data_IF_022343382034
#
_entry.id   IF_022343382034
#
_cell.length_a   1.000
_cell.length_b   1.000
_cell.length_c   1.000
_cell.angle_alpha   90.00
_cell.angle_beta   90.00
_cell.angle_gamma   90.00
#
_symmetry.space_group_name_H-M   'P 1'
#
loop_
_entity.id
_entity.type
_entity.pdbx_description
1 polymer ?
#
# COMPACT_ATOMS: atom_id res chain seq x y z
N UNK A 1 16.77 -2.54 8.93
CA UNK A 1 15.86 -1.96 9.77
C UNK A 1 14.53 -3.13 9.45
N UNK A 2 14.06 -3.61 10.49
CA UNK A 2 13.12 -4.16 10.82
C UNK A 2 11.80 -4.08 10.63
N UNK A 3 10.81 -5.26 10.14
CA UNK A 3 9.54 -4.14 9.78
C UNK A 3 8.99 -3.70 11.08
N UNK A 4 8.90 -3.33 12.24
CA UNK A 4 8.40 -2.24 12.99
C UNK A 4 8.72 -1.23 12.92
N UNK A 5 10.28 -0.98 12.66
CA UNK A 5 10.92 0.29 12.39
C UNK A 5 10.96 0.86 11.32
N UNK A 6 10.39 -0.15 9.78
CA UNK A 6 10.03 0.41 8.65
C UNK A 6 8.66 1.00 8.79
N UNK A 7 7.72 0.37 9.71
CA UNK A 7 6.11 0.94 9.59
C UNK A 7 6.35 2.06 10.10
N UNK A 8 7.15 2.24 11.20
CA UNK A 8 7.03 3.53 12.12
C UNK A 8 8.00 4.43 11.02
N UNK A 9 8.44 4.30 10.56
CA UNK A 9 9.42 4.78 9.33
C UNK A 9 8.60 5.59 7.81
N UNK A 10 7.73 4.67 7.49
CA UNK A 10 7.03 4.83 6.27
C UNK A 10 5.70 5.82 6.87
N UNK A 11 5.50 6.05 8.01
CA UNK A 11 4.31 6.97 8.77
C UNK A 11 5.11 8.17 8.88
N UNK A 12 5.94 8.71 9.07
CA UNK A 12 7.06 9.11 9.39
C UNK A 12 7.14 10.47 8.29
N UNK A 13 7.72 9.37 7.30
CA UNK A 13 7.86 9.94 5.89
C UNK A 13 6.43 10.17 5.26
N UNK A 14 5.70 9.89 5.67
CA UNK A 14 4.01 10.35 5.12
C UNK A 14 3.61 11.41 5.91
N UNK A 15 4.07 11.65 7.04
CA UNK A 15 3.85 13.07 8.20
C UNK A 15 4.82 13.96 7.67
N UNK A 16 5.85 13.81 7.09
CA UNK A 16 6.65 14.66 6.21
C UNK A 16 6.46 14.93 4.56
N UNK A 17 5.83 14.23 4.22
CA UNK A 17 5.04 14.97 2.86
C UNK A 17 5.26 16.16 2.19
N UNK A 18 5.66 16.95 1.65
CA UNK A 18 5.28 18.17 1.38
C UNK A 18 3.89 18.73 1.24
N UNK A 19 3.24 17.91 0.98
CA UNK A 19 1.46 18.04 0.90
C UNK A 19 1.23 16.94 1.59
N UNK A 20 0.71 16.94 3.20
CA UNK A 20 0.49 15.85 3.64
C UNK A 20 -0.95 15.82 3.87
N UNK A 21 -2.18 16.80 3.43
CA UNK A 21 -3.13 16.71 3.22
C UNK A 21 -3.55 16.44 1.85
N UNK A 22 -2.61 15.91 1.06
CA UNK A 22 -3.13 15.45 -0.74
C UNK A 22 -2.32 13.96 -0.54
N UNK A 23 -3.54 13.02 -0.47
CA UNK A 23 -3.22 11.60 -0.08
C UNK A 23 -2.31 11.14 -1.48
N UNK A 24 -2.50 12.06 -2.50
CA UNK A 24 -1.54 11.36 -3.93
C UNK A 24 -0.26 12.11 -3.92
N UNK A 25 -0.14 12.82 -3.90
CA UNK A 25 1.29 13.48 -2.96
C UNK A 25 1.79 12.85 -2.29
N UNK A 26 1.08 12.68 -1.14
CA UNK A 26 1.79 11.69 0.33
C UNK A 26 2.21 10.37 -0.59
N UNK A 27 1.40 9.63 -1.19
CA UNK A 27 1.89 8.96 -1.71
C UNK A 27 2.77 8.26 -2.26
N UNK A 28 3.16 9.24 -3.65
CA UNK A 28 4.36 9.79 -4.36
C UNK A 28 5.63 10.05 -3.82
N UNK A 29 5.48 10.77 -2.59
CA UNK A 29 6.78 10.95 -1.82
C UNK A 29 7.17 9.32 -1.01
N UNK A 30 6.49 8.92 -0.34
CA UNK A 30 6.56 7.77 0.03
C UNK A 30 6.95 6.65 -0.86
N UNK A 31 6.41 6.43 -2.08
CA UNK A 31 7.06 5.67 -2.90
C UNK A 31 8.51 5.76 -3.61
N UNK A 32 8.80 7.23 -3.71
CA UNK A 32 9.97 7.50 -4.02
C UNK A 32 11.12 6.87 -2.91
N UNK A 33 11.05 7.27 -1.58
CA UNK A 33 11.43 6.74 -0.55
C UNK A 33 11.53 5.09 -0.72
N UNK A 34 10.87 4.18 -0.91
CA UNK A 34 10.72 3.15 -0.95
C UNK A 34 11.43 3.23 -2.13
N UNK A 35 11.50 3.24 -3.36
CA UNK A 35 12.40 3.23 -4.48
C UNK A 35 13.76 3.10 -4.29
N UNK A 36 14.15 4.35 -3.72
CA UNK A 36 15.49 4.52 -3.33
C UNK A 36 16.34 3.04 -2.11
N UNK A 37 15.29 2.71 -1.18
CA UNK A 37 15.42 2.21 -0.07
C UNK A 37 15.57 0.69 -0.70
N UNK A 38 14.81 0.51 -1.70
CA UNK A 38 14.74 -1.20 -2.23
C UNK A 38 16.10 -1.37 -3.29
N UNK A 39 16.20 0.14 -3.40
CA UNK A 39 17.76 -0.27 -4.71
C UNK A 39 19.18 -0.32 -4.18
N UNK A 40 19.03 0.36 -2.86
CA UNK A 40 20.32 0.65 -2.13
C UNK A 40 20.20 -0.42 -1.02
N UNK A 41 19.16 -1.37 -0.70
CA UNK A 41 18.84 -2.42 0.35
C UNK A 41 18.43 -3.45 -0.53
N UNK A 42 18.51 -4.29 -1.40
CA UNK A 42 17.45 -5.45 -2.01
C UNK A 42 17.03 -6.37 -0.84
N UNK A 43 17.50 -6.73 -0.03
CA UNK A 43 16.99 -7.31 0.91
C UNK A 43 15.99 -7.46 1.78
N UNK A 44 16.07 -5.81 1.87
CA UNK A 44 14.60 -5.35 2.51
C UNK A 44 13.47 -5.55 1.64
N UNK A 45 13.21 -6.02 0.47
CA UNK A 45 11.62 -6.13 0.06
C UNK A 45 10.99 -7.24 0.69
N UNK A 46 11.85 -8.35 1.22
CA UNK A 46 10.29 -9.19 2.14
C UNK A 46 10.26 -8.55 3.46
N UNK A 47 11.09 -7.68 4.04
CA UNK A 47 10.56 -6.97 5.45
C UNK A 47 9.48 -5.90 4.87
N UNK A 48 9.81 -5.48 4.03
CA UNK A 48 8.56 -4.19 3.18
C UNK A 48 7.39 -4.95 2.65
N UNK A 49 7.40 -6.16 1.87
CA UNK A 49 5.89 -6.64 1.96
C UNK A 49 5.50 -7.30 3.42
N UNK A 50 6.21 -7.73 3.92
CA UNK A 50 5.33 -7.77 5.61
C UNK A 50 4.99 -6.79 6.66
N UNK A 51 5.68 -5.39 5.96
CA UNK A 51 5.09 -4.43 6.33
C UNK A 51 3.99 -3.54 5.71
N UNK A 52 3.82 -4.20 4.32
CA UNK A 52 2.95 -3.51 3.99
C UNK A 52 1.61 -4.55 4.36
N UNK A 53 2.08 -5.90 4.14
CA UNK A 53 0.76 -7.02 4.89
C UNK A 53 0.45 -5.98 6.01
N UNK A 54 0.74 -5.67 7.04
CA UNK A 54 0.24 -4.94 8.44
C UNK A 54 -0.41 -4.32 8.21
N UNK A 55 0.10 -3.49 7.34
CA UNK A 55 -0.89 -1.95 7.01
C UNK A 55 -2.25 -2.56 6.37
N UNK A 56 -1.97 -3.59 5.07
CA UNK A 56 -3.06 -3.91 4.60
C UNK A 56 -4.43 -4.40 5.81
N UNK A 57 -3.66 -4.91 7.14
CA UNK A 57 -4.36 -5.77 7.81
C UNK A 57 -4.95 -4.87 8.74
N UNK A 58 -4.90 -3.49 8.67
CA UNK A 58 -5.61 -2.39 9.12
C UNK A 58 -6.83 -2.13 8.99
N UNK A 59 -7.23 -2.64 7.67
CA UNK A 59 -8.08 -2.39 6.92
C UNK A 59 -9.04 -0.83 6.87
N UNK A 60 -8.05 0.11 6.91
CA UNK A 60 -8.45 1.53 7.56
C UNK A 60 -7.51 2.90 5.93
N UNK A 61 -7.86 3.72 6.04
CA UNK A 61 -6.76 4.81 5.71
C UNK A 61 -6.39 5.52 7.01
N UNK A 62 -5.12 6.17 6.57
CA UNK A 62 -4.80 6.33 4.61
C UNK A 62 -3.87 4.80 4.62
N UNK A 63 -3.38 3.82 5.51
CA UNK A 63 -2.63 2.97 5.85
C UNK A 63 -2.98 1.81 4.28
N UNK A 64 -3.92 1.36 4.52
CA UNK A 64 -4.29 -0.08 3.71
C UNK A 64 -4.28 0.61 2.42
N UNK A 65 -5.01 1.91 2.03
CA UNK A 65 -4.97 2.23 0.76
C UNK A 65 -3.03 2.54 0.37
N UNK A 66 -2.47 3.26 0.53
CA UNK A 66 -1.24 3.37 0.72
C UNK A 66 -0.24 2.09 0.42
N UNK A 67 -0.79 1.20 1.50
CA UNK A 67 0.07 -0.09 0.89
C UNK A 67 -0.80 -0.67 -0.57
N UNK A 68 -1.59 -0.45 -0.62
CA UNK A 68 -2.08 -1.34 -1.81
C UNK A 68 -1.93 -0.28 -2.96
N UNK A 69 -1.86 0.78 -3.30
CA UNK A 69 -1.09 1.66 -3.87
C UNK A 69 0.20 1.45 -4.39
N UNK A 70 1.23 0.80 -3.11
CA UNK A 70 2.72 1.21 -3.53
C UNK A 70 2.79 -0.47 -3.80
N UNK A 71 1.94 -1.86 -3.44
CA UNK A 71 2.30 -2.64 -4.24
C UNK A 71 1.85 -2.99 -5.53
N UNK A 72 0.78 -2.32 -6.15
CA UNK A 72 0.83 -2.23 -7.24
C UNK A 72 1.74 -1.18 -8.32
N UNK A 73 2.12 -0.20 -7.65
CA UNK A 73 3.15 1.05 -8.03
C UNK A 73 4.36 0.44 -8.60
N UNK A 74 4.87 -0.51 -7.61
CA UNK A 74 6.17 -1.05 -7.03
C UNK A 74 6.10 -2.36 -7.73
N UNK A 75 5.21 -3.04 -8.28
CA UNK A 75 4.69 -4.46 -9.08
C UNK A 75 4.96 -5.74 -8.07
N UNK A 76 4.77 -5.53 -6.89
CA UNK A 76 4.79 -6.74 -5.63
C UNK A 76 3.52 -7.45 -5.91
N UNK A 77 3.93 -8.13 -7.19
CA UNK A 77 3.02 -9.45 -7.29
C UNK A 77 2.88 -10.55 -5.84
N UNK A 78 3.57 -10.53 -4.94
CA UNK A 78 3.39 -11.34 -3.80
C UNK A 78 2.64 -10.91 -2.70
N UNK A 79 1.81 -9.67 -3.03
CA UNK A 79 0.51 -8.81 -2.42
C UNK A 79 -1.07 -9.36 -2.99
N UNK A 80 -0.87 -9.83 -4.20
CA UNK A 80 -2.05 -9.92 -5.00
C UNK A 80 -3.15 -10.40 -4.02
N UNK A 81 -2.88 -11.73 -3.19
CA UNK A 81 -3.94 -12.09 -2.41
C UNK A 81 -4.51 -11.50 -1.25
N UNK A 82 -3.36 -10.43 -0.83
CA UNK A 82 -3.65 -9.58 0.09
C UNK A 82 -4.71 -8.89 -0.51
N UNK A 83 -4.53 -7.99 -1.25
CA UNK A 83 -5.11 -7.30 -1.78
C UNK A 83 -6.66 -7.49 -2.63
N UNK A 84 -6.75 -8.71 -2.88
CA UNK A 84 -7.81 -9.41 -3.23
C UNK A 84 -9.01 -9.94 -2.10
N UNK A 85 -7.78 -9.97 -0.90
CA UNK A 85 -8.74 -10.22 0.71
C UNK A 85 -9.36 -9.03 0.94
N UNK A 86 -8.23 -7.49 0.82
CA UNK A 86 -8.91 -6.43 0.84
C UNK A 86 -10.10 -6.00 0.25
N UNK A 87 -10.51 -6.37 -1.23
CA UNK A 87 -10.96 -5.85 -2.03
C UNK A 87 -12.52 -6.42 -1.51
N UNK A 88 -12.63 -7.77 -1.26
CA UNK A 88 -13.88 -8.59 -0.83
C UNK A 88 -14.20 -7.72 0.47
N UNK A 89 -13.14 -6.95 1.59
CA UNK A 89 -13.56 -7.10 3.00
C UNK A 89 -14.49 -5.53 2.48
N UNK A 90 -13.56 -5.07 1.65
CA UNK A 90 -14.51 -3.40 1.08
C UNK A 90 -15.72 -3.76 0.82
N UNK A 91 -15.56 -4.75 0.17
CA UNK A 91 -17.21 -4.66 -0.64
C UNK A 91 -18.25 -5.80 0.22
N UNK A 92 -18.07 -6.19 1.12
CA UNK A 92 -18.78 -6.92 2.26
C UNK A 92 -19.16 -6.13 3.15
N UNK A 93 -18.21 -4.56 3.36
CA UNK A 93 -18.45 -3.77 4.99
C UNK A 93 -18.00 -4.15 6.05
N UNK A 94 -17.10 -5.24 5.95
CA UNK A 94 -16.36 -5.84 6.80
C UNK A 94 -14.39 -4.65 7.03
N UNK A 95 -14.48 -3.83 6.77
CA UNK A 95 -13.46 -2.83 6.59
C UNK A 95 -13.94 -1.20 8.07
N UNK A 96 -12.85 -0.84 7.92
CA UNK A 96 -12.89 0.36 8.88
C UNK A 96 -13.01 1.50 7.78
N UNK A 97 -13.12 1.56 6.55
CA UNK A 97 -13.39 2.44 5.21
C UNK A 97 -14.12 3.76 5.91
N UNK A 98 -14.83 4.55 5.50
CA UNK A 98 -16.22 5.67 5.03
C UNK A 98 -17.14 5.01 4.49
N UNK A 99 -18.04 4.31 5.21
CA UNK A 99 -19.13 3.75 4.48
C UNK A 99 -19.68 4.21 3.12
N UNK A 100 -19.90 5.80 3.44
CA UNK A 100 -20.30 6.27 1.96
C UNK A 100 -19.09 6.18 0.63
N UNK A 101 -17.73 6.18 1.05
CA UNK A 101 -16.87 6.28 -0.33
C UNK A 101 -16.40 4.78 -0.10
N UNK A 102 -17.35 3.44 0.09
CA UNK A 102 -16.74 2.19 -0.12
C UNK A 102 -16.39 1.51 -1.60
N UNK A 103 -17.86 2.62 -2.58
CA UNK A 103 -17.47 2.69 -3.96
C UNK A 103 -16.44 2.79 -4.67
N UNK A 104 -15.82 3.79 -3.87
CA UNK A 104 -14.81 4.96 -4.42
C UNK A 104 -12.89 3.40 -3.58
N UNK A 105 -13.32 3.30 -2.81
CA UNK A 105 -12.29 2.04 -2.31
C UNK A 105 -12.12 1.36 -2.69
N UNK A 106 -13.15 0.21 -3.07
CA UNK A 106 -13.25 -0.88 -3.50
C UNK A 106 -12.83 -0.86 -5.24
N UNK A 107 -13.15 0.64 -6.17
CA UNK A 107 -12.48 0.39 -7.14
C UNK A 107 -11.30 0.67 -7.45
N UNK A 108 -10.65 1.77 -6.45
CA UNK A 108 -9.28 1.85 -6.56
C UNK A 108 -8.35 0.19 -6.15
N UNK A 109 -8.99 -0.19 -5.54
CA UNK A 109 -8.01 -1.85 -5.30
C UNK A 109 -8.44 -2.38 -6.47
N UNK A 110 -9.44 -2.60 -6.74
CA UNK A 110 -9.80 -3.03 -7.94
C UNK A 110 -8.63 -2.50 -9.05
N UNK A 111 -8.36 -2.03 -9.58
CA UNK A 111 -7.52 -0.95 -10.29
C UNK A 111 -6.11 -1.70 -9.80
N UNK A 112 -5.83 -1.76 -8.58
CA UNK A 112 -4.23 -1.56 -8.33
C UNK A 112 -4.19 -3.30 -8.36
N UNK A 113 -5.29 -4.03 -7.91
CA UNK A 113 -5.52 -5.61 -8.36
C UNK A 113 -5.18 -6.21 -9.73
N UNK A 114 -5.98 -4.90 -10.49
CA UNK A 114 -5.71 -5.40 -12.02
C UNK A 114 -4.38 -4.98 -12.43
N UNK A 115 -3.60 -3.95 -11.96
CA UNK A 115 -1.92 -3.45 -12.36
C UNK A 115 -1.73 -4.85 -11.88
N UNK A 116 -1.69 -5.37 -10.94
CA UNK A 116 -0.22 -6.41 -10.57
C UNK A 116 -0.64 -7.54 -11.32
N UNK A 117 -2.13 -8.32 -11.66
CA UNK A 117 -2.43 -8.98 -12.63
C UNK A 117 -1.62 -8.97 -13.75
N UNK A 118 -1.69 -7.86 -14.55
CA UNK A 118 -0.83 -7.76 -15.70
C UNK A 118 0.53 -7.07 -16.00
N UNK A 119 1.73 -7.67 -14.62
CA UNK A 119 2.39 -7.82 -14.99
C UNK A 119 3.37 -8.93 -15.19
N UNK A 120 3.68 -8.49 -16.59
CA UNK A 120 4.61 -9.79 -17.02
C UNK A 120 5.78 -10.06 -16.43
N UNK A 121 6.22 -11.23 -16.18
CA UNK A 121 7.59 -11.98 -15.53
C UNK A 121 8.61 -11.44 -16.85
N UNK A 122 9.51 -10.54 -15.92
CA UNK A 122 10.86 -10.38 -16.94
C UNK A 122 11.55 -11.49 -17.11
#
# INVERSE_FOLDING_TARGET
MNKNELITWMQYIMQRSPAPDSGEATYAYLKEHMERLLAQDPDMRGVFIEALRTWLALRKEPESMSAAKLAAGLKLTELREDLHQLLVEIEGGQSKFNPHMKAYYARRVHNYLSDLYNVVPK
#
